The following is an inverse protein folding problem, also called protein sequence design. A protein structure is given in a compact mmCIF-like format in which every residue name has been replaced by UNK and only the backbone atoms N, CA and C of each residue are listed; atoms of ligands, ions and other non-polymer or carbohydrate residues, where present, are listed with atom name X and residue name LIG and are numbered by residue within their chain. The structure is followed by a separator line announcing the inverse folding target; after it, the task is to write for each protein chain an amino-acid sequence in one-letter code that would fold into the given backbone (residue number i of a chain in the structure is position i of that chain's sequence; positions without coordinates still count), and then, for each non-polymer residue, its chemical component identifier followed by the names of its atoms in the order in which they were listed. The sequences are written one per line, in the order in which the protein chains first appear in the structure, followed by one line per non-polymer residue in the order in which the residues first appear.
data_IF_820359815809
#
_entry.id   IF_820359815809
#
_cell.length_a   1.000
_cell.length_b   1.000
_cell.length_c   1.000
_cell.angle_alpha   90.00
_cell.angle_beta   90.00
_cell.angle_gamma   90.00
#
_symmetry.space_group_name_H-M   'P 1'
#
loop_
_entity.id
_entity.type
_entity.pdbx_description
1 polymer ?
#
# COMPACT_ATOMS: atom_id res chain seq x y z
N UNK A 1 -31.62 -31.21 -57.30
CA UNK A 1 -30.11 -31.80 -56.85
C UNK A 1 -29.20 -30.43 -56.46
N UNK A 2 -29.61 -29.79 -57.36
CA UNK A 2 -28.35 -28.52 -57.43
C UNK A 2 -28.42 -27.84 -56.23
N UNK A 3 -29.41 -27.44 -55.64
CA UNK A 3 -29.52 -26.25 -54.38
C UNK A 3 -29.02 -27.11 -53.29
N UNK A 4 -28.70 -28.03 -53.05
CA UNK A 4 -28.00 -28.76 -51.88
C UNK A 4 -25.97 -28.52 -52.18
N UNK A 5 -25.98 -28.97 -53.10
CA UNK A 5 -24.17 -28.76 -53.04
C UNK A 5 -24.03 -27.39 -53.06
N UNK A 6 -24.35 -26.63 -53.62
CA UNK A 6 -24.56 -25.02 -53.86
C UNK A 6 -24.36 -24.67 -52.25
N UNK A 7 -25.17 -24.94 -51.04
CA UNK A 7 -25.06 -24.60 -50.13
C UNK A 7 -23.97 -25.15 -48.74
N UNK A 8 -23.52 -26.18 -49.06
CA UNK A 8 -22.28 -26.45 -48.49
C UNK A 8 -21.24 -25.75 -48.81
N UNK A 9 -20.73 -25.42 -50.49
CA UNK A 9 -19.95 -25.11 -50.60
C UNK A 9 -19.76 -23.28 -50.50
N UNK A 10 -21.06 -23.01 -49.60
CA UNK A 10 -20.75 -21.61 -49.33
C UNK A 10 -20.98 -21.69 -47.59
N UNK A 11 -20.74 -22.81 -47.34
CA UNK A 11 -21.22 -22.85 -45.55
C UNK A 11 -19.94 -22.86 -45.19
N UNK A 12 -19.11 -24.29 -45.34
CA UNK A 12 -17.65 -24.10 -44.88
C UNK A 12 -16.64 -22.73 -45.06
N UNK A 13 -16.57 -21.99 -45.84
CA UNK A 13 -15.98 -20.92 -46.08
C UNK A 13 -16.30 -19.72 -45.17
N UNK A 14 -17.97 -19.72 -44.40
CA UNK A 14 -18.10 -19.18 -43.93
C UNK A 14 -17.66 -18.92 -42.58
N UNK A 15 -17.73 -20.31 -41.94
CA UNK A 15 -17.52 -20.84 -40.91
C UNK A 15 -15.78 -20.64 -40.99
N UNK A 16 -15.17 -20.79 -40.99
CA UNK A 16 -14.02 -20.80 -41.61
C UNK A 16 -13.43 -19.28 -41.08
N UNK A 17 -14.33 -18.45 -42.18
CA UNK A 17 -14.12 -16.90 -41.62
C UNK A 17 -14.34 -16.73 -40.43
N UNK A 18 -15.36 -16.98 -40.11
CA UNK A 18 -16.05 -16.38 -38.37
C UNK A 18 -15.21 -16.94 -37.52
N UNK A 19 -14.68 -18.43 -37.51
CA UNK A 19 -13.53 -18.79 -36.91
C UNK A 19 -12.50 -17.78 -36.98
N UNK A 20 -11.91 -17.74 -38.02
CA UNK A 20 -10.72 -16.57 -38.03
C UNK A 20 -10.61 -15.09 -37.29
N UNK A 21 -11.94 -14.51 -37.70
CA UNK A 21 -12.44 -13.44 -36.81
C UNK A 21 -12.51 -13.59 -35.64
N UNK A 22 -12.95 -14.29 -35.33
CA UNK A 22 -13.52 -14.50 -33.97
C UNK A 22 -11.86 -15.08 -33.05
N UNK A 23 -10.75 -15.99 -33.39
CA UNK A 23 -9.66 -15.98 -33.00
C UNK A 23 -8.71 -15.07 -32.73
N UNK A 24 -9.27 -13.72 -34.10
CA UNK A 24 -8.16 -12.66 -34.10
C UNK A 24 -8.33 -11.78 -33.02
N UNK A 25 -10.00 -12.09 -32.85
CA UNK A 25 -10.97 -11.18 -31.94
C UNK A 25 -10.11 -10.94 -30.62
N UNK A 26 -9.99 -12.46 -29.86
CA UNK A 26 -9.36 -13.20 -29.05
C UNK A 26 -8.22 -12.58 -28.80
N UNK A 27 -7.55 -12.86 -29.92
CA UNK A 27 -5.97 -12.47 -29.30
C UNK A 27 -5.88 -10.96 -29.13
N UNK A 28 -6.73 -9.99 -30.29
CA UNK A 28 -6.50 -8.59 -29.76
C UNK A 28 -6.60 -8.26 -28.42
N UNK A 29 -7.95 -9.22 -28.22
CA UNK A 29 -8.47 -8.95 -26.46
C UNK A 29 -7.63 -9.36 -25.65
N UNK A 30 -6.71 -10.27 -25.96
CA UNK A 30 -5.57 -10.81 -24.99
C UNK A 30 -4.72 -10.12 -24.52
N UNK A 31 -4.29 -9.67 -25.67
CA UNK A 31 -2.82 -7.90 -25.68
C UNK A 31 -3.09 -7.27 -25.19
N UNK A 32 -4.40 -6.32 -25.26
CA UNK A 32 -4.93 -5.66 -24.56
C UNK A 32 -4.97 -5.84 -22.82
N UNK A 33 -5.70 -6.84 -22.82
CA UNK A 33 -5.78 -7.66 -20.97
C UNK A 33 -4.19 -7.85 -20.49
N UNK A 34 -3.63 -8.15 -21.05
CA UNK A 34 -2.04 -8.38 -20.30
C UNK A 34 -1.55 -6.99 -20.13
N UNK A 35 -1.38 -6.27 -21.56
CA UNK A 35 -0.72 -4.45 -21.22
C UNK A 35 -1.67 -3.86 -20.12
N UNK A 36 -3.21 -3.87 -20.07
CA UNK A 36 -3.49 -3.47 -18.92
C UNK A 36 -2.96 -3.78 -17.71
N UNK A 37 -3.24 -4.94 -17.35
CA UNK A 37 -2.74 -5.76 -16.09
C UNK A 37 -0.88 -5.66 -15.71
N UNK A 38 -0.36 -5.55 -16.38
CA UNK A 38 1.40 -5.29 -16.77
C UNK A 38 1.11 -3.57 -15.94
N UNK A 39 0.42 -2.54 -16.69
CA UNK A 39 0.65 -1.65 -16.33
C UNK A 39 0.03 -0.82 -14.85
N UNK A 40 -1.17 -1.45 -14.64
CA UNK A 40 -1.46 -1.62 -13.24
C UNK A 40 -0.19 -2.36 -12.17
N UNK A 41 0.02 -3.76 -12.49
CA UNK A 41 0.87 -4.24 -11.51
C UNK A 41 2.22 -2.84 -11.38
N UNK A 42 2.76 -2.30 -12.43
CA UNK A 42 3.53 -1.87 -12.01
C UNK A 42 3.19 -0.21 -12.03
N UNK A 43 2.23 0.40 -11.83
CA UNK A 43 1.65 1.63 -11.08
C UNK A 43 1.55 1.01 -9.89
N UNK A 44 1.01 -0.16 -9.01
CA UNK A 44 0.78 -0.88 -7.74
C UNK A 44 1.99 -0.35 -7.20
N UNK A 45 3.12 -0.83 -8.01
CA UNK A 45 4.27 -1.40 -7.32
C UNK A 45 5.45 0.01 -6.98
N UNK A 46 5.24 1.12 -8.05
CA UNK A 46 5.53 2.05 -8.01
C UNK A 46 5.02 3.13 -6.81
N UNK A 47 3.79 2.91 -6.81
CA UNK A 47 2.92 3.35 -5.58
C UNK A 47 3.13 2.91 -4.24
N UNK A 48 4.09 1.89 -3.97
CA UNK A 48 4.55 1.56 -2.89
C UNK A 48 5.71 1.61 -2.73
N UNK A 49 6.65 1.82 -3.99
CA UNK A 49 7.33 2.74 -3.60
C UNK A 49 7.88 4.14 -2.98
N UNK A 50 6.57 4.26 -4.08
CA UNK A 50 6.65 5.92 -3.04
C UNK A 50 6.09 5.92 -1.70
N UNK A 51 5.04 5.06 -1.24
CA UNK A 51 5.07 5.58 0.28
C UNK A 51 6.24 4.72 0.73
N UNK A 52 6.97 3.82 0.66
CA UNK A 52 7.49 3.68 1.57
C UNK A 52 8.59 4.59 1.40
N UNK A 53 8.96 5.63 -0.07
CA UNK A 53 10.11 6.28 -0.17
C UNK A 53 9.65 7.92 0.60
N UNK A 54 8.31 8.21 0.64
CA UNK A 54 7.90 8.96 1.50
C UNK A 54 8.27 9.13 2.68
N UNK A 55 7.68 8.03 3.74
CA UNK A 55 8.29 7.67 5.09
C UNK A 55 9.94 8.30 5.16
N UNK A 56 10.89 7.46 4.48
CA UNK A 56 12.47 7.21 4.78
C UNK A 56 12.45 8.91 4.72
N UNK A 57 12.08 9.68 3.22
CA UNK A 57 12.40 11.24 2.89
C UNK A 57 11.96 11.99 4.16
N UNK A 58 10.79 11.35 4.58
CA UNK A 58 10.28 12.27 6.12
C UNK A 58 11.48 11.90 7.48
N UNK A 59 11.97 10.45 7.39
CA UNK A 59 12.80 10.56 8.36
C UNK A 59 14.00 10.82 8.13
N UNK A 60 14.49 11.18 6.82
CA UNK A 60 15.50 11.29 6.54
C UNK A 60 16.26 13.26 6.51
N UNK A 61 15.12 14.05 6.62
CA UNK A 61 15.24 15.12 7.15
C UNK A 61 16.57 15.91 7.62
N UNK A 62 16.31 15.39 9.32
CA UNK A 62 16.95 15.71 10.37
C UNK A 62 18.14 15.27 10.17
N UNK A 63 18.53 14.11 10.34
CA UNK A 63 20.01 13.33 9.85
C UNK A 63 20.64 14.37 8.71
N UNK A 64 19.81 14.26 7.40
CA UNK A 64 20.32 15.14 6.00
C UNK A 64 21.12 16.68 6.59
N UNK A 65 20.09 17.26 7.23
CA UNK A 65 20.28 18.31 7.72
C UNK A 65 21.69 18.51 8.40
N UNK A 66 21.65 17.58 9.37
CA UNK A 66 22.86 17.35 10.42
C UNK A 66 24.04 16.52 10.18
N UNK A 67 23.99 15.93 8.53
CA UNK A 67 24.94 15.41 8.12
C UNK A 67 25.57 14.15 8.89
N UNK A 68 24.06 13.78 9.51
CA UNK A 68 24.37 12.24 10.10
C UNK A 68 24.19 10.67 9.48
N UNK A 69 25.12 10.55 8.94
CA UNK A 69 25.16 9.14 8.09
C UNK A 69 25.21 8.41 8.78
N UNK A 70 25.52 8.02 9.89
CA UNK A 70 25.13 6.73 10.28
C UNK A 70 23.16 6.95 10.77
N UNK A 71 22.81 7.85 11.12
CA UNK A 71 21.16 7.52 11.08
C UNK A 71 20.64 7.67 9.89
N UNK A 72 21.26 8.03 8.56
CA UNK A 72 20.43 7.79 7.40
C UNK A 72 20.75 6.14 7.09
N UNK A 73 21.94 5.83 7.19
CA UNK A 73 22.36 4.35 6.71
C UNK A 73 20.82 3.60 7.81
N UNK A 74 20.69 3.70 8.77
CA UNK A 74 19.92 2.86 10.18
C UNK A 74 18.66 2.87 9.38
N UNK A 75 18.32 4.10 8.88
CA UNK A 75 16.65 4.64 7.94
C UNK A 75 17.11 3.81 6.92
N UNK A 76 17.68 3.82 6.26
CA UNK A 76 17.48 2.76 4.82
C UNK A 76 18.22 1.62 4.95
N UNK A 77 18.81 0.80 5.95
CA UNK A 77 18.76 -0.16 6.88
C UNK A 77 17.38 -1.18 6.77
N UNK A 78 16.49 0.12 7.78
CA UNK A 78 15.29 -0.77 8.22
C UNK A 78 14.40 -0.89 7.07
N UNK A 79 13.93 -0.01 6.34
CA UNK A 79 13.34 0.37 5.15
C UNK A 79 13.83 -0.84 4.13
N UNK A 80 15.34 -0.98 3.87
CA UNK A 80 15.41 -2.23 3.13
C UNK A 80 14.94 -3.54 3.57
N UNK A 81 14.98 -3.47 5.16
CA UNK A 81 14.04 -5.33 5.82
C UNK A 81 12.66 -5.16 5.90
N UNK A 82 11.87 -3.53 5.34
CA UNK A 82 10.44 -4.01 5.59
C UNK A 82 9.86 -4.35 5.31
N UNK A 83 10.09 -4.56 3.30
CA UNK A 83 9.63 -4.43 2.10
C UNK A 83 10.34 -5.37 1.50
N UNK A 84 10.41 -6.72 1.11
CA UNK A 84 10.85 -7.49 0.14
C UNK A 84 11.42 -7.30 -1.35
N UNK A 85 9.93 -6.52 -1.53
CA UNK A 85 10.47 -5.76 -3.10
C UNK A 85 11.04 -4.60 -3.17
N UNK A 86 11.74 -4.60 -2.35
CA UNK A 86 13.27 -3.19 -2.39
C UNK A 86 14.53 -4.19 -2.72
N UNK A 87 15.01 -3.84 -3.40
CA UNK A 87 15.68 -4.57 -4.28
C UNK A 87 17.69 -3.59 -3.39
N UNK A 88 17.49 -2.06 -3.62
CA UNK A 88 17.94 -0.97 -3.54
C UNK A 88 17.39 0.19 -2.97
N UNK A 89 17.68 0.90 -1.85
CA UNK A 89 17.70 2.18 -1.48
C UNK A 89 18.95 3.11 -1.13
N UNK A 90 18.35 4.19 -1.24
CA UNK A 90 19.89 4.95 -1.48
C UNK A 90 19.29 6.63 -1.04
N UNK A 91 20.15 7.55 -0.30
CA UNK A 91 19.97 9.13 -0.24
C UNK A 91 20.54 9.65 -0.36
N UNK A 92 20.32 10.27 -1.59
CA UNK A 92 21.24 11.42 -2.33
C UNK A 92 21.14 13.43 -1.51
N UNK A 93 22.43 13.95 -1.30
CA UNK A 93 21.92 15.09 -1.23
C UNK A 93 21.87 16.48 -1.65
N UNK A 94 21.40 17.20 -2.02
CA UNK A 94 21.31 18.19 -2.94
C UNK A 94 22.24 18.25 -3.93
N UNK A 95 23.39 18.11 -3.67
CA UNK A 95 24.67 17.81 -5.02
C UNK A 95 24.31 16.72 -5.70
N UNK A 96 23.44 15.24 -4.96
CA UNK A 96 23.75 14.45 -5.49
C UNK A 96 24.49 13.38 -5.32
N UNK A 97 25.32 13.44 -4.02
CA UNK A 97 26.34 13.01 -3.46
C UNK A 97 25.55 12.00 -2.62
N UNK A 98 26.22 10.74 -2.87
CA UNK A 98 25.55 9.40 -1.72
C UNK A 98 25.82 9.45 -0.36
N UNK A 99 24.69 9.56 0.53
CA UNK A 99 25.07 9.93 1.82
C UNK A 99 24.72 8.20 2.31
N UNK A 100 23.63 7.77 2.10
CA UNK A 100 23.74 6.11 2.41
C UNK A 100 23.34 5.37 1.12
N UNK A 101 23.12 4.04 1.23
CA UNK A 101 23.15 3.22 0.04
C UNK A 101 23.09 1.75 0.63
N UNK A 102 21.88 1.07 0.73
CA UNK A 102 21.76 -0.25 0.97
C UNK A 102 21.24 -0.94 -0.47
N UNK A 103 22.16 -1.89 -1.09
CA UNK A 103 21.37 -3.08 -1.78
C UNK A 103 21.01 -4.16 -1.26
N UNK A 104 20.10 -5.16 -1.72
CA UNK A 104 19.76 -6.62 -1.39
C UNK A 104 21.39 -7.32 -1.87
N UNK A 105 22.29 -7.70 -1.11
CA UNK A 105 23.53 -8.52 -1.60
C UNK A 105 22.98 -9.83 -1.91
N UNK A 106 22.96 -10.45 -2.52
CA UNK A 106 22.53 -11.66 -3.58
C UNK A 106 23.09 -12.42 -3.26
N UNK A 107 22.74 -12.80 -2.33
CA UNK A 107 23.51 -14.46 -1.23
C UNK A 107 24.22 -15.54 -2.47
N UNK A 108 25.21 -15.88 -3.15
CA UNK A 108 25.77 -16.14 -3.62
C UNK A 108 25.38 -16.32 -5.13
N UNK A 109 26.80 -15.55 -5.66
CA UNK A 109 26.66 -15.44 -7.16
C UNK A 109 26.91 -16.24 -8.06
N UNK A 110 27.07 -17.73 -7.73
CA UNK A 110 27.12 -18.66 -8.71
C UNK A 110 26.07 -19.50 -9.01
N UNK A 111 25.06 -19.34 -9.22
CA UNK A 111 23.71 -20.02 -10.01
C UNK A 111 23.07 -19.27 -11.22
N UNK A 112 23.71 -19.25 -12.28
CA UNK A 112 23.50 -19.20 -13.48
C UNK A 112 21.99 -19.11 -13.87
N UNK A 113 21.06 -18.20 -14.05
CA UNK A 113 20.03 -18.26 -14.38
C UNK A 113 18.91 -17.33 -13.84
N UNK A 114 19.28 -16.45 -14.14
CA UNK A 114 18.11 -15.37 -14.72
C UNK A 114 18.85 -14.12 -15.73
N UNK A 115 18.38 -13.64 -16.10
CA UNK A 115 18.21 -12.43 -17.58
C UNK A 115 18.54 -10.66 -16.13
N UNK A 116 19.28 -9.56 -16.40
CA UNK A 116 18.99 -8.51 -15.72
C UNK A 116 17.98 -8.50 -15.42
N UNK A 117 17.72 -8.58 -14.18
CA UNK A 117 16.55 -8.28 -13.52
C UNK A 117 16.17 -6.76 -14.01
N UNK A 118 14.46 -6.66 -14.31
CA UNK A 118 13.97 -5.33 -14.73
C UNK A 118 14.07 -4.57 -13.55
N UNK A 119 14.67 -3.23 -13.00
CA UNK A 119 14.27 -2.71 -11.54
C UNK A 119 13.88 -1.34 -12.22
N UNK A 120 12.41 -1.27 -11.04
CA UNK A 120 11.77 -0.48 -11.56
C UNK A 120 12.60 0.80 -10.40
N UNK A 121 13.08 2.14 -10.68
CA UNK A 121 13.31 2.84 -10.06
C UNK A 121 12.37 3.85 -9.47
N UNK A 122 12.01 4.27 -8.44
CA UNK A 122 11.27 5.18 -7.96
C UNK A 122 12.08 6.69 -7.27
N UNK A 123 11.74 7.50 -7.61
CA UNK A 123 12.46 9.12 -6.97
C UNK A 123 11.47 9.65 -6.42
N UNK A 124 11.81 9.82 -5.25
CA UNK A 124 11.12 10.61 -4.17
C UNK A 124 12.09 12.29 -3.39
N UNK A 125 11.88 13.01 -3.77
CA UNK A 125 12.32 14.08 -3.35
C UNK A 125 12.46 14.26 -1.38
N UNK A 126 13.21 14.84 -1.44
CA UNK A 126 13.21 15.16 0.76
C UNK A 126 13.11 16.56 0.20
N UNK A 127 11.61 16.70 0.44
CA UNK A 127 11.68 18.29 1.18
C UNK A 127 11.65 18.94 2.29
N UNK A 128 12.22 20.31 2.53
CA UNK A 128 11.87 21.40 3.95
C UNK A 128 11.54 22.56 3.64
N UNK A 129 10.22 22.83 4.40
CA UNK A 129 9.75 23.92 3.94
C UNK A 129 9.55 24.22 2.17
N UNK A 130 8.99 23.07 1.17
CA UNK A 130 9.33 23.41 0.08
C UNK A 130 10.27 23.42 -1.06
N UNK A 131 11.54 23.74 -0.37
CA UNK A 131 12.76 23.22 -1.26
C UNK A 131 13.17 22.09 -1.08
N UNK A 132 13.92 21.56 -1.89
CA UNK A 132 14.47 19.99 -2.37
C UNK A 132 16.13 20.09 -1.78
N UNK A 133 15.73 19.39 -0.48
CA UNK A 133 17.32 18.96 0.05
C UNK A 133 18.31 17.94 -0.07
N UNK A 134 17.33 16.94 -0.85
CA UNK A 134 18.23 15.83 -1.33
C UNK A 134 17.07 14.56 -2.28
N UNK A 135 17.75 13.49 -2.08
CA UNK A 135 16.63 12.54 -3.31
C UNK A 135 17.00 10.89 -2.25
N UNK A 136 15.48 10.78 -2.70
CA UNK A 136 15.53 8.68 -1.93
C UNK A 136 15.41 8.46 -3.50
N UNK A 137 16.37 7.37 -3.64
CA UNK A 137 16.41 6.73 -4.69
C UNK A 137 16.19 5.14 -4.09
N UNK A 138 14.87 4.42 -4.79
CA UNK A 138 13.93 3.20 -4.56
C UNK A 138 14.20 2.77 -5.98
N UNK A 139 15.06 1.11 -5.68
CA UNK A 139 14.95 0.30 -6.71
C UNK A 139 14.19 -1.31 -6.50
N UNK A 140 12.74 -1.44 -7.16
CA UNK A 140 12.01 -2.07 -6.44
C UNK A 140 12.13 -3.45 -7.88
N UNK A 141 11.87 -4.27 -7.16
CA UNK A 141 12.01 -5.90 -8.32
C UNK A 141 10.99 -6.10 -8.62
N UNK A 142 10.79 -6.02 -10.20
CA UNK A 142 10.00 -6.29 -11.17
C UNK A 142 8.71 -7.76 -11.36
N UNK A 143 9.86 -8.38 -9.99
CA UNK A 143 9.53 -10.06 -9.94
C UNK A 143 7.84 -10.38 -9.62
N UNK A 144 7.48 -9.52 -8.79
CA UNK A 144 6.20 -8.97 -8.38
C UNK A 144 5.10 -9.21 -9.31
N UNK A 145 5.46 -8.30 -10.51
CA UNK A 145 5.01 -8.24 -11.56
C UNK A 145 4.84 -9.62 -12.57
N UNK A 146 5.91 -9.57 -12.64
CA UNK A 146 6.56 -10.97 -13.90
C UNK A 146 5.36 -12.42 -12.68
N UNK A 147 5.32 -12.97 -11.43
CA UNK A 147 4.85 -13.74 -11.18
C UNK A 147 3.21 -13.36 -10.92
N UNK A 148 2.44 -12.50 -11.23
CA UNK A 148 1.29 -11.78 -11.58
C UNK A 148 1.16 -11.95 -13.25
N UNK A 149 1.43 -11.74 -14.15
CA UNK A 149 2.10 -12.27 -15.58
C UNK A 149 1.81 -13.60 -15.50
N UNK A 150 2.61 -14.16 -15.01
CA UNK A 150 2.50 -15.95 -15.06
C UNK A 150 1.26 -16.59 -14.69
N UNK A 151 1.05 -16.22 -13.47
CA UNK A 151 -0.38 -16.41 -12.81
C UNK A 151 -1.53 -16.26 -13.75
N UNK A 152 -1.77 -14.97 -14.56
CA UNK A 152 -2.29 -14.37 -15.59
C UNK A 152 -2.56 -15.33 -16.58
N UNK A 153 -1.30 -15.66 -17.48
CA UNK A 153 -0.70 -16.28 -18.36
C UNK A 153 -1.64 -17.83 -18.12
N UNK A 154 -0.98 -18.56 -17.24
CA UNK A 154 -1.92 -20.18 -17.14
C UNK A 154 -3.35 -19.73 -16.49
N UNK A 155 -3.69 -19.05 -15.91
CA UNK A 155 -5.29 -18.85 -15.88
C UNK A 155 -6.37 -18.81 -17.49
N UNK A 156 -5.88 -17.51 -18.16
CA UNK A 156 -6.39 -17.44 -19.64
C UNK A 156 -5.84 -18.81 -20.34
N UNK A 157 -4.38 -19.31 -20.82
CA UNK A 157 -4.36 -20.74 -21.24
C UNK A 157 -5.43 -21.71 -20.98
N UNK A 158 -5.43 -21.69 -19.92
CA UNK A 158 -6.42 -22.69 -19.55
C UNK A 158 -8.41 -22.31 -19.58
N UNK A 159 -8.18 -21.20 -19.96
CA UNK A 159 -9.89 -20.73 -20.74
C UNK A 159 -9.90 -21.00 -21.92
N UNK A 160 -8.33 -20.65 -22.66
CA UNK A 160 -8.15 -21.24 -24.04
C UNK A 160 -9.12 -22.78 -24.64
N UNK A 161 -9.03 -24.04 -24.12
CA UNK A 161 -9.91 -24.85 -24.94
C UNK A 161 -11.17 -24.49 -24.14
N UNK A 162 -11.68 -24.20 -23.03
CA UNK A 162 -13.03 -23.74 -22.81
C UNK A 162 -14.37 -23.37 -24.02
N UNK A 163 -13.25 -21.76 -24.43
CA UNK A 163 -13.45 -20.64 -25.97
C UNK A 163 -13.69 -21.81 -26.81
N UNK A 164 -12.35 -22.53 -27.47
CA UNK A 164 -12.52 -23.50 -28.27
C UNK A 164 -13.88 -24.82 -28.33
N UNK A 165 -13.82 -25.33 -27.48
CA UNK A 165 -15.31 -26.26 -26.86
C UNK A 165 -16.44 -25.52 -27.11
N UNK A 166 -16.44 -24.40 -26.88
CA UNK A 166 -18.05 -23.86 -26.82
C UNK A 166 -17.68 -23.14 -28.25
N UNK A 167 -17.17 -22.88 -29.04
CA UNK A 167 -16.77 -22.56 -30.77
C UNK A 167 -17.04 -23.99 -31.46
N UNK A 168 -16.36 -24.99 -30.99
CA UNK A 168 -16.97 -26.21 -31.55
C UNK A 168 -18.48 -26.70 -31.47
N UNK A 169 -19.08 -26.61 -30.35
CA UNK A 169 -20.50 -27.04 -29.90
C UNK A 169 -21.34 -25.95 -30.63
N UNK A 170 -21.18 -24.84 -30.98
CA UNK A 170 -22.32 -23.55 -32.04
C UNK A 170 -21.53 -23.95 -33.28
N UNK A 171 -20.73 -24.57 -33.67
CA UNK A 171 -20.52 -24.99 -34.72
C UNK A 171 -21.33 -26.30 -35.52
N UNK A 172 -21.41 -27.52 -34.45
CA UNK A 172 -22.01 -28.11 -34.42
C UNK A 172 -23.42 -28.37 -34.84
N UNK A 173 -24.04 -27.00 -33.51
CA UNK A 173 -25.53 -26.63 -33.63
C UNK A 173 -26.03 -26.29 -34.71
N UNK A 174 -25.04 -25.07 -35.57
CA UNK A 174 -25.17 -24.68 -36.49
C UNK A 174 -25.30 -25.44 -37.62
N UNK A 175 -24.49 -26.78 -37.79
CA UNK A 175 -24.05 -27.16 -38.87
C UNK A 175 -25.31 -28.30 -38.96
N UNK A 176 -26.04 -28.65 -37.79
CA UNK A 176 -27.03 -29.60 -37.05
C UNK A 176 -28.57 -28.71 -37.80
N UNK A 177 -28.40 -27.62 -37.24
CA UNK A 177 -29.72 -26.84 -37.70
C UNK A 177 -30.07 -26.48 -39.25
N UNK A 178 -28.86 -26.87 -40.04
CA UNK A 178 -28.63 -26.43 -41.80
C UNK A 178 -29.08 -28.24 -42.42
N UNK A 179 -28.73 -29.24 -41.42
CA UNK A 179 -28.94 -30.57 -41.83
C UNK A 179 -30.53 -30.99 -41.47
N UNK A 180 -30.84 -30.33 -40.28
CA UNK A 180 -32.20 -30.82 -39.85
C UNK A 180 -33.40 -30.10 -41.00
N UNK A 181 -32.79 -29.40 -41.60
CA UNK A 181 -33.77 -28.42 -42.89
C UNK A 181 -34.06 -29.37 -43.75
N UNK A 182 -33.29 -29.87 -44.46
CA UNK A 182 -33.02 -30.96 -45.24
C UNK A 182 -33.79 -31.91 -45.19
N UNK A 183 -33.31 -32.67 -43.82
CA UNK A 183 -34.29 -33.94 -43.63
C UNK A 183 -35.69 -33.42 -43.29
N UNK A 184 -36.00 -32.60 -42.73
CA UNK A 184 -37.37 -32.36 -42.84
C UNK A 184 -38.34 -32.25 -43.94
N UNK A 185 -37.52 -31.53 -45.18
CA UNK A 185 -37.99 -31.54 -46.42
C UNK A 185 -38.05 -32.95 -47.33
N UNK A 186 -37.38 -33.92 -46.60
CA UNK A 186 -37.73 -35.46 -46.96
C UNK A 186 -38.50 -36.26 -46.57
N UNK A 187 -38.46 -35.97 -45.33
CA UNK A 187 -39.83 -36.37 -44.51
C UNK A 187 -41.10 -36.20 -44.86
N UNK A 188 -41.31 -35.05 -44.79
CA UNK A 188 -42.64 -34.78 -46.02
C UNK A 188 -42.65 -35.26 -47.57
N UNK A 189 -41.51 -35.48 -48.16
CA UNK A 189 -42.08 -36.52 -49.55
C UNK A 189 -41.92 -38.24 -48.82
N UNK A 190 -41.48 -38.70 -48.07
CA UNK A 190 -42.15 -40.10 -47.79
C UNK A 190 -43.64 -39.93 -46.58
N UNK A 191 -43.37 -38.67 -46.35
CA UNK A 191 -45.30 -39.32 -46.07
C UNK A 191 -46.36 -38.74 -46.72
N UNK A 192 -46.20 -38.52 -48.09
CA UNK A 192 -47.08 -38.08 -49.41
C UNK A 192 -47.05 -39.81 -50.12
N UNK A 193 -45.51 -40.14 -50.10
CA UNK A 193 -45.36 -41.81 -50.98
C UNK A 193 -46.04 -42.70 -49.81
N UNK A 194 -46.39 -42.70 -48.27
CA UNK A 194 -46.86 -43.71 -47.61
C UNK A 194 -48.21 -43.39 -47.94
N UNK A 195 -49.04 -42.67 -48.66
CA UNK A 195 -50.69 -42.38 -48.46
C UNK A 195 -51.04 -42.73 -50.16
N UNK A 196 -50.23 -43.41 -50.81
CA UNK A 196 -49.99 -44.41 -51.90
C UNK A 196 -50.02 -45.42 -51.98
N UNK A 197 -49.35 -46.16 -51.09
CA UNK A 197 -49.01 -47.90 -50.55
C UNK A 197 -50.05 -48.45 -49.82
N UNK A 198 -51.49 -48.39 -51.12
CA UNK A 198 -53.30 -49.11 -50.27
C UNK A 198 -52.37 -50.75 -49.89
N UNK A 199 -53.07 -51.38 -49.09
CA UNK A 199 -53.48 -52.50 -49.52
C UNK A 199 -52.40 -53.95 -49.50
N UNK A 200 -51.84 -54.60 -48.49
CA UNK A 200 -51.80 -56.06 -48.73
C UNK A 200 -50.37 -56.41 -48.26
N UNK A 201 -50.27 -56.81 -46.86
CA UNK A 201 -49.77 -58.37 -46.58
C UNK A 201 -49.70 -58.37 -44.96
N UNK A 202 -50.51 -58.58 -44.63
CA UNK A 202 -50.63 -59.19 -43.22
C UNK A 202 -50.26 -60.57 -42.46
N UNK A 203 -49.36 -61.17 -43.06
CA UNK A 203 -48.96 -62.13 -42.68
C UNK A 203 -47.19 -61.59 -42.32
N UNK A 204 -46.85 -60.88 -42.84
CA UNK A 204 -44.90 -60.17 -42.66
C UNK A 204 -45.50 -59.58 -41.56
N UNK A 205 -46.53 -58.67 -40.49
CA UNK A 205 -46.44 -58.49 -40.00
C UNK A 205 -45.93 -58.83 -38.15
N UNK A 206 -46.61 -59.92 -38.11
CA UNK A 206 -46.25 -60.60 -36.71
C UNK A 206 -45.04 -60.73 -36.41
N UNK A 207 -43.80 -61.28 -37.22
CA UNK A 207 -42.36 -61.01 -37.40
C UNK A 207 -41.75 -59.92 -36.53
N UNK A 208 -42.54 -58.61 -37.60
CA UNK A 208 -42.17 -57.24 -37.19
C UNK A 208 -42.81 -56.97 -36.00
N UNK A 209 -43.54 -57.21 -35.72
CA UNK A 209 -43.91 -56.59 -34.65
C UNK A 209 -43.24 -57.64 -33.11
N UNK A 210 -42.70 -58.51 -33.35
CA UNK A 210 -41.58 -59.27 -32.22
C UNK A 210 -40.24 -58.79 -32.29
N UNK A 211 -39.89 -58.48 -33.72
CA UNK A 211 -38.48 -57.23 -33.64
C UNK A 211 -38.82 -56.01 -33.55
N UNK A 212 -40.58 -55.23 -33.32
CA UNK A 212 -40.25 -54.32 -32.68
C UNK A 212 -40.99 -54.44 -31.34
N UNK A 213 -41.38 -55.25 -30.34
CA UNK A 213 -41.35 -55.33 -29.35
C UNK A 213 -39.96 -55.87 -28.24
N UNK A 214 -39.15 -56.59 -29.41
CA UNK A 214 -37.57 -56.27 -28.63
C UNK A 214 -36.88 -54.96 -29.06
N UNK A 215 -36.59 -54.74 -29.97
CA UNK A 215 -36.44 -53.13 -29.92
C UNK A 215 -37.03 -51.91 -29.15
N UNK A 216 -38.04 -52.39 -28.65
CA UNK A 216 -39.01 -51.63 -27.90
C UNK A 216 -38.53 -51.60 -26.07
N UNK A 217 -38.18 -53.16 -25.81
CA UNK A 217 -37.56 -53.45 -24.70
C UNK A 217 -36.64 -52.68 -24.68
N UNK A 218 -35.63 -52.67 -25.50
CA UNK A 218 -34.20 -52.42 -25.28
C UNK A 218 -34.19 -50.74 -25.63
N UNK A 219 -34.96 -50.01 -26.42
CA UNK A 219 -35.34 -48.25 -26.04
C UNK A 219 -35.76 -48.25 -24.69
N UNK A 220 -37.10 -49.71 -23.56
CA UNK A 220 -37.13 -49.27 -22.76
C UNK A 220 -36.11 -49.08 -21.53
N UNK A 221 -35.34 -50.56 -22.00
CA UNK A 221 -34.16 -50.22 -20.65
C UNK A 221 -33.11 -48.95 -21.22
N UNK A 222 -33.32 -47.83 -22.59
CA UNK A 222 -32.16 -46.83 -22.83
C UNK A 222 -33.03 -45.74 -21.75
N UNK A 223 -33.82 -45.42 -21.82
CA UNK A 223 -34.71 -44.61 -21.16
C UNK A 223 -35.00 -44.69 -19.75
N UNK A 224 -34.86 -46.23 -19.11
CA UNK A 224 -34.42 -46.05 -17.68
C UNK A 224 -33.12 -46.14 -17.45
N UNK A 225 -32.03 -46.32 -18.27
CA UNK A 225 -30.63 -45.77 -17.97
C UNK A 225 -30.21 -44.43 -18.13
N UNK A 226 -31.15 -43.54 -19.03
CA UNK A 226 -31.33 -41.77 -18.90
C UNK A 226 -31.83 -41.97 -17.95
N UNK A 227 -32.98 -42.12 -17.25
CA UNK A 227 -33.75 -41.36 -16.07
C UNK A 227 -32.91 -41.63 -15.30
N UNK A 228 -32.07 -42.94 -14.69
CA UNK A 228 -31.64 -43.12 -13.86
C UNK A 228 -29.76 -42.01 -13.67
N UNK A 229 -29.39 -41.86 -14.94
CA UNK A 229 -28.82 -40.65 -14.91
C UNK A 229 -28.81 -39.22 -14.86
N UNK A 230 -30.28 -39.18 -15.28
CA UNK A 230 -30.77 -37.72 -15.19
C UNK A 230 -31.42 -37.47 -13.46
N UNK A 231 -31.86 -38.41 -13.06
CA UNK A 231 -31.81 -38.56 -11.55
C UNK A 231 -30.17 -38.31 -10.41
N UNK A 232 -29.85 -38.50 -10.81
CA UNK A 232 -27.99 -39.10 -10.33
C UNK A 232 -27.89 -37.36 -10.55
N UNK A 233 -27.88 -36.92 -11.88
CA UNK A 233 -27.73 -35.62 -11.93
C UNK A 233 -28.28 -34.38 -11.48
N UNK A 234 -29.44 -34.67 -11.12
CA UNK A 234 -30.38 -33.75 -10.56
C UNK A 234 -30.17 -34.12 -8.75
N UNK A 235 -29.15 -35.13 -8.04
CA UNK A 235 -28.85 -35.28 -6.90
C UNK A 235 -27.33 -34.85 -6.63
N UNK A 236 -26.33 -34.17 -8.01
CA UNK A 236 -25.50 -33.67 -7.86
C UNK A 236 -25.55 -32.51 -7.72
N UNK A 237 -26.89 -31.87 -8.66
CA UNK A 237 -27.01 -30.20 -8.77
C UNK A 237 -27.49 -30.00 -7.46
N UNK A 238 -28.60 -30.82 -6.51
CA UNK A 238 -28.84 -30.74 -5.32
C UNK A 238 -27.64 -30.38 -4.50
N UNK A 239 -27.00 -31.64 -4.53
CA UNK A 239 -25.86 -31.42 -3.41
C UNK A 239 -24.75 -30.30 -3.76
N UNK A 240 -24.84 -29.93 -4.76
CA UNK A 240 -23.89 -28.63 -5.08
C UNK A 240 -24.44 -27.22 -4.61
N UNK A 241 -26.16 -27.35 -5.02
CA UNK A 241 -26.70 -26.16 -4.15
C UNK A 241 -26.90 -25.84 -2.73
N UNK A 242 -26.74 -27.64 -2.45
CA UNK A 242 -26.13 -27.50 -0.62
C UNK A 242 -25.02 -26.72 -0.33
N UNK A 243 -24.35 -27.18 -1.01
CA UNK A 243 -22.82 -26.46 -0.90
C UNK A 243 -22.79 -25.13 -0.93
N UNK A 244 -23.26 -24.68 -1.94
CA UNK A 244 -23.19 -23.26 -2.28
C UNK A 244 -23.87 -22.33 -1.24
N UNK A 245 -25.22 -22.62 -0.61
CA UNK A 245 -25.74 -22.23 0.53
C UNK A 245 -24.67 -22.31 1.79
N UNK A 246 -24.37 -23.24 2.38
CA UNK A 246 -23.50 -23.30 2.81
C UNK A 246 -22.06 -22.33 2.96
N UNK A 247 -21.68 -22.17 2.00
CA UNK A 247 -20.09 -21.16 1.36
C UNK A 247 -21.22 -19.99 1.39
N UNK A 248 -22.10 -19.37 1.04
CA UNK A 248 -23.12 -18.24 1.62
C UNK A 248 -23.14 -18.13 2.54
N UNK A 249 -23.66 -18.48 3.46
CA UNK A 249 -23.80 -18.15 4.38
C UNK A 249 -22.31 -17.92 4.98
N UNK A 250 -21.68 -18.44 5.27
CA UNK A 250 -20.09 -18.37 5.72
C UNK A 250 -19.52 -17.06 5.50
N UNK A 251 -20.06 -16.40 4.01
CA UNK A 251 -19.67 -15.30 3.46
C UNK A 251 -19.91 -14.22 4.00
N UNK A 252 -21.38 -14.50 4.55
CA UNK A 252 -22.30 -13.57 4.95
C UNK A 252 -21.89 -13.57 6.49
N UNK A 253 -21.53 -14.10 7.34
CA UNK A 253 -20.75 -13.94 8.99
C UNK A 253 -19.64 -13.74 8.80
N UNK A 254 -18.73 -13.87 7.76
CA UNK A 254 -17.39 -12.98 7.07
C UNK A 254 -17.33 -11.72 6.90
N UNK A 255 -18.58 -11.72 6.36
CA UNK A 255 -18.89 -9.99 6.15
C UNK A 255 -19.10 -8.79 7.21
N UNK A 256 -20.35 -9.88 7.82
CA UNK A 256 -20.84 -9.12 9.30
C UNK A 256 -19.78 -8.70 10.06
N UNK A 257 -18.44 -9.87 10.17
CA UNK A 257 -17.75 -9.55 11.17
C UNK A 257 -16.73 -8.51 10.64
N UNK A 258 -16.48 -8.56 9.27
CA UNK A 258 -14.99 -7.62 8.80
C UNK A 258 -16.25 -6.18 8.93
N UNK A 259 -17.36 -5.83 8.91
CA UNK A 259 -18.17 -4.86 8.95
C UNK A 259 -18.18 -4.18 10.52
N UNK A 260 -18.21 -5.06 11.41
CA UNK A 260 -17.99 -4.66 13.04
C UNK A 260 -17.04 -4.31 13.07
N UNK A 261 -15.50 -4.87 12.74
CA UNK A 261 -14.01 -4.70 12.44
C UNK A 261 -13.93 -3.22 11.90
N UNK A 262 -14.87 -3.08 10.87
CA UNK A 262 -14.40 -1.41 10.16
C UNK A 262 -15.13 -0.36 10.98
N UNK A 263 -15.92 -0.35 11.85
CA UNK A 263 -17.13 0.21 12.89
C UNK A 263 -16.11 0.57 14.18
N UNK A 264 -15.57 -0.36 14.73
CA UNK A 264 -14.40 -0.07 15.38
C UNK A 264 -13.66 0.46 15.45
N UNK A 265 -12.71 -0.16 14.15
CA UNK A 265 -11.51 0.74 13.12
C UNK A 265 -11.99 2.50 13.36
N UNK A 266 -12.96 2.56 12.88
CA UNK A 266 -14.09 4.28 12.63
C UNK A 266 -13.42 4.52 13.97
N UNK A 267 -14.32 4.17 15.44
CA UNK A 267 -14.28 4.60 16.44
C UNK A 267 -12.74 5.17 17.21
N UNK A 268 -11.50 3.85 17.16
CA UNK A 268 -10.59 3.63 17.32
C UNK A 268 -10.00 5.10 16.60
N UNK A 269 -10.29 5.91 15.50
CA UNK A 269 -9.18 6.36 14.47
C UNK A 269 -10.12 8.01 15.17
N UNK A 270 -11.07 8.08 15.22
CA UNK A 270 -11.95 8.75 16.04
C UNK A 270 -11.79 9.78 17.29
N UNK A 271 -11.38 8.55 18.13
CA UNK A 271 -10.69 8.61 19.66
C UNK A 271 -9.92 9.19 19.51
N UNK A 272 -8.79 8.36 18.54
CA UNK A 272 -7.41 9.40 18.42
C UNK A 272 -7.19 10.65 17.80
N UNK A 273 -8.30 11.20 17.25
CA UNK A 273 -8.27 12.26 16.56
C UNK A 273 -8.76 13.05 17.55
N UNK A 274 -9.30 13.03 18.12
CA UNK A 274 -9.80 13.96 19.73
C UNK A 274 -8.24 13.96 20.27
N UNK A 275 -7.79 13.05 20.65
CA UNK A 275 -6.60 13.13 21.38
C UNK A 275 -5.84 13.86 20.94
N UNK A 276 -5.34 13.84 19.21
CA UNK A 276 -4.41 14.66 18.46
C UNK A 276 -5.26 16.44 18.80
N UNK A 277 -6.31 16.32 18.64
CA UNK A 277 -6.64 17.68 18.53
C UNK A 277 -6.45 18.32 20.67
N UNK A 278 -6.56 17.41 21.27
CA UNK A 278 -6.10 17.99 22.40
C UNK A 278 -4.92 18.38 22.81
N UNK A 279 -4.12 17.30 22.11
CA UNK A 279 -2.56 17.35 22.00
C UNK A 279 -1.77 18.85 21.66
N UNK A 280 -2.59 19.07 20.30
CA UNK A 280 -1.95 20.57 19.57
C UNK A 280 -2.35 21.30 20.36
N UNK A 281 -4.07 21.91 20.95
CA UNK A 281 -3.94 22.84 21.82
C UNK A 281 -3.26 22.79 22.92
N UNK A 282 -3.05 21.82 23.49
CA UNK A 282 -1.78 21.84 24.91
C UNK A 282 -0.15 22.72 23.77
N UNK A 283 -0.08 22.17 22.83
CA UNK A 283 1.36 22.59 22.65
C UNK A 283 1.18 24.02 21.90
N UNK A 284 0.00 24.55 21.62
CA UNK A 284 -0.21 26.00 20.93
C UNK A 284 -0.21 26.89 22.67
N UNK A 285 -0.67 26.45 23.27
CA UNK A 285 -1.06 26.76 24.96
C UNK A 285 0.54 26.95 25.69
N UNK A 286 1.28 26.21 25.27
CA UNK A 286 2.72 25.97 25.74
C UNK A 286 3.82 26.44 24.84
N UNK A 287 3.23 26.83 23.51
CA UNK A 287 4.06 28.20 22.99
C UNK A 287 3.30 29.52 23.87
N UNK A 288 2.29 29.89 23.70
CA UNK A 288 2.51 31.12 24.09
C UNK A 288 2.65 31.38 25.83
N UNK A 289 2.72 30.26 26.44
CA UNK A 289 3.54 30.48 27.92
C UNK A 289 4.75 30.40 27.80
N UNK A 290 5.68 30.23 26.45
CA UNK A 290 6.85 30.05 26.42
C UNK A 290 7.19 31.53 25.61
N UNK A 291 6.39 32.14 25.06
CA UNK A 291 6.44 33.59 24.39
C UNK A 291 6.12 34.49 25.81
N UNK A 292 5.38 34.61 26.64
CA UNK A 292 5.42 35.08 27.50
C UNK A 292 6.53 35.01 28.63
N UNK A 293 7.27 33.37 28.88
CA UNK A 293 8.60 33.85 29.59
C UNK A 293 9.85 34.55 28.72
N UNK A 294 9.99 34.67 27.66
CA UNK A 294 10.65 35.28 26.62
C UNK A 294 10.74 36.36 27.04
N UNK A 295 9.15 37.10 27.24
CA UNK A 295 9.08 38.99 27.26
C UNK A 295 9.14 39.35 28.29
N UNK A 296 9.53 38.88 29.91
CA UNK A 296 9.32 38.37 31.30
C UNK A 296 11.17 38.82 30.82
N UNK A 297 11.67 37.80 30.38
CA UNK A 297 13.18 37.61 30.16
C UNK A 297 14.06 38.60 29.79
N UNK A 298 13.58 38.96 28.27
CA UNK A 298 13.66 40.41 27.99
C UNK A 298 13.59 41.49 28.64
N UNK A 299 12.34 41.86 29.64
CA UNK A 299 12.26 42.37 29.97
C UNK A 299 13.04 42.46 31.62
N UNK A 300 13.30 41.57 32.30
CA UNK A 300 14.42 41.93 32.91
C UNK A 300 15.99 42.17 32.98
N UNK A 301 16.37 41.79 31.70
CA UNK A 301 17.53 42.14 30.93
C UNK A 301 17.65 43.26 30.69
N UNK A 302 16.85 44.16 30.14
CA UNK A 302 16.20 45.28 29.71
C UNK A 302 16.45 46.03 31.34
N UNK A 303 16.07 45.65 32.25
CA UNK A 303 16.19 46.55 33.77
C UNK A 303 17.64 46.29 34.01
N UNK A 304 17.83 45.01 34.22
CA UNK A 304 19.58 44.93 34.64
C UNK A 304 20.40 46.01 33.73
N UNK A 305 20.17 46.24 32.49
CA UNK A 305 21.28 46.98 31.81
C UNK A 305 21.21 48.64 32.17
N UNK A 306 19.40 48.46 32.64
CA UNK A 306 19.36 50.01 33.37
C UNK A 306 20.39 50.24 34.62
N UNK A 307 19.61 48.86 35.34
CA UNK A 307 20.75 49.57 36.58
C UNK A 307 22.13 49.34 36.49
N UNK A 308 22.89 48.64 35.39
CA UNK A 308 24.06 48.63 35.44
C UNK A 308 24.76 50.09 34.66
N UNK A 309 23.64 50.94 33.87
CA UNK A 309 24.09 52.38 33.91
C UNK A 309 24.07 52.68 35.06
N UNK A 310 23.25 53.08 35.78
CA UNK A 310 23.09 53.70 37.16
C UNK A 310 24.00 53.29 38.31
N UNK A 311 24.85 52.25 38.29
CA UNK A 311 25.78 51.99 38.70
C UNK A 311 26.89 52.75 38.72
N UNK A 312 27.61 52.44 36.66
CA UNK A 312 28.20 53.40 36.28
C UNK A 312 28.29 54.62 36.72
N UNK A 313 27.42 55.21 36.27
CA UNK A 313 26.70 56.65 36.72
C UNK A 313 27.36 57.44 38.12
N UNK A 314 27.02 56.56 38.94
CA UNK A 314 27.37 56.20 40.41
C UNK A 314 28.57 56.76 40.70
N UNK A 315 28.97 55.34 40.46
CA UNK A 315 30.56 54.90 40.37
C UNK A 315 31.41 56.55 39.65
N UNK A 316 31.01 57.25 38.44
CA UNK A 316 31.52 58.32 38.40
C UNK A 316 31.64 59.76 38.85
N UNK A 317 30.20 59.78 39.61
CA UNK A 317 29.97 60.60 40.63
C UNK A 317 31.07 60.36 42.18
N UNK A 318 30.78 59.08 42.72
CA UNK A 318 31.93 58.93 43.83
C UNK A 318 33.13 59.62 43.49
N UNK A 319 33.63 59.38 41.98
CA UNK A 319 34.94 59.46 41.60
C UNK A 319 35.18 60.96 41.37
N UNK A 320 34.60 61.65 41.07
CA UNK A 320 34.78 62.92 40.75
C UNK A 320 34.40 64.07 42.16
N UNK A 321 33.45 63.34 43.09
CA UNK A 321 33.59 63.59 44.57
C UNK A 321 34.89 63.38 45.38
N UNK A 322 35.12 62.36 45.17
CA UNK A 322 36.40 62.12 45.72
C UNK A 322 37.97 62.47 45.19
N UNK A 323 37.90 63.12 44.27
CA UNK A 323 38.49 63.70 43.34
C UNK A 323 38.54 65.32 44.04
N UNK A 324 37.63 66.09 44.06
CA UNK A 324 37.40 67.16 44.70
C UNK A 324 37.46 67.36 46.07
N UNK A 325 37.13 66.19 47.24
CA UNK A 325 37.27 66.28 48.31
C UNK A 325 39.23 66.37 48.35
N UNK A 326 40.05 65.27 47.34
CA UNK A 326 41.17 65.52 47.41
C UNK A 326 41.86 66.70 47.34
N UNK A 327 41.27 67.39 46.52
CA UNK A 327 41.82 68.90 46.31
C UNK A 327 41.40 69.76 47.32
N UNK A 328 40.54 69.37 47.91
CA UNK A 328 40.33 70.50 48.84
C UNK A 328 41.02 70.33 50.51
N UNK A 329 41.27 68.97 50.55
CA UNK A 329 42.03 68.72 51.49
C UNK A 329 43.57 68.80 51.42
N UNK A 330 43.78 69.21 49.83
CA UNK A 330 45.14 69.01 49.41
C UNK A 330 45.43 71.07 49.31
N UNK A 331 44.24 71.09 49.65
CA UNK A 331 44.18 73.13 49.48
C UNK A 331 44.40 73.81 51.07
N UNK A 332 43.88 72.55 52.08
CA UNK A 332 43.73 73.22 53.20
C UNK A 332 45.01 72.05 53.92
N UNK A 333 45.61 71.79 53.76
CA UNK A 333 47.08 71.08 54.34
C UNK A 333 48.17 71.75 53.78
N UNK A 334 48.33 73.01 53.84
CA UNK A 334 49.94 73.46 54.31
C UNK A 334 49.24 74.53 55.58
N UNK A 335 49.15 73.36 56.83
CA UNK A 335 50.09 73.51 57.92
C UNK A 335 49.50 72.11 59.11
N UNK A 336 50.18 71.81 59.33
CA UNK A 336 50.05 70.76 60.98
C UNK A 336 49.70 69.13 60.23
N UNK A 337 50.82 68.37 60.09
CA UNK A 337 51.06 67.27 61.16
C UNK A 337 50.12 66.04 61.23
N UNK A 338 50.43 64.64 60.72
CA UNK A 338 50.59 63.31 61.21
C UNK A 338 50.15 63.26 63.00
N UNK A 339 48.70 61.98 63.14
CA UNK A 339 49.24 61.17 63.28
C UNK A 339 48.44 60.20 63.27
N UNK A 340 49.05 59.00 63.21
CA UNK A 340 48.61 57.43 63.48
C UNK A 340 47.32 56.53 63.64
N UNK A 341 47.21 55.76 62.39
CA UNK A 341 46.59 54.32 62.95
C UNK A 341 46.12 54.25 64.15
N UNK A 342 44.81 53.63 63.77
CA UNK A 342 44.19 52.82 64.87
C UNK A 342 43.19 51.99 63.93
N UNK A 343 43.86 50.38 64.23
CA UNK A 343 42.51 49.32 63.52
C UNK A 343 40.82 49.42 63.87
N UNK A 344 40.12 49.12 63.06
CA UNK A 344 38.85 49.04 63.12
C UNK A 344 38.58 47.31 63.09
N UNK A 345 38.73 46.22 64.15
CA UNK A 345 38.34 45.15 63.68
C UNK A 345 36.53 45.07 63.39
N UNK A 346 36.22 45.05 62.07
CA UNK A 346 34.74 45.08 61.63
C UNK A 346 34.39 43.20 61.08
N UNK A 347 33.90 42.67 62.46
CA UNK A 347 33.60 41.12 62.24
C UNK A 347 32.82 40.94 61.02
N UNK A 348 33.83 39.93 59.66
CA UNK A 348 33.52 39.27 58.91
C UNK A 348 32.03 38.36 59.57
N UNK A 349 31.01 38.33 59.77
CA UNK A 349 29.80 37.42 60.30
C UNK A 349 29.74 36.87 58.57
N UNK A 350 30.05 35.23 58.60
CA UNK A 350 30.20 34.38 58.02
C UNK A 350 28.46 34.33 57.75
N UNK A 351 27.81 34.55 56.84
CA UNK A 351 26.02 34.14 55.99
C UNK A 351 27.23 32.69 55.19
N UNK A 352 26.03 31.65 55.65
CA UNK A 352 26.95 30.29 55.06
C UNK A 352 26.16 30.43 53.79
N UNK A 353 27.26 29.74 52.71
CA UNK A 353 26.69 29.12 51.51
C UNK A 353 25.09 28.76 51.15
N UNK A 354 24.45 28.98 50.53
CA UNK A 354 23.36 28.59 49.66
C UNK A 354 23.42 28.91 48.35
N UNK A 355 24.28 28.08 48.07
CA UNK A 355 24.64 27.98 46.05
C UNK A 355 23.55 27.10 45.50
N UNK A 356 22.43 27.15 45.47
CA UNK A 356 21.44 26.43 44.61
C UNK A 356 22.41 26.55 43.23
N UNK A 357 23.35 26.05 42.72
CA UNK A 357 23.67 26.24 41.01
C UNK A 357 22.75 25.68 40.32
N UNK A 358 22.43 26.59 38.99
CA UNK A 358 22.01 26.35 37.97
C UNK A 358 21.35 24.44 37.63
N UNK A 359 20.11 23.93 38.36
CA UNK A 359 20.21 22.59 37.59
C UNK A 359 20.76 22.64 36.46
N UNK A 360 21.73 21.29 36.05
CA UNK A 360 21.78 20.71 34.28
C UNK A 360 20.81 20.27 34.43
N UNK A 361 21.07 20.46 32.68
CA UNK A 361 19.21 19.72 31.66
C UNK A 361 19.32 17.97 32.07
N UNK A 362 19.99 17.22 32.41
CA UNK A 362 20.46 16.35 33.45
C UNK A 362 19.04 15.45 34.32
N UNK A 363 18.87 16.11 35.06
CA UNK A 363 17.71 16.04 36.07
C UNK A 363 16.45 15.72 35.90
N UNK A 364 16.81 16.82 34.75
CA UNK A 364 14.38 16.99 34.58
C UNK A 364 14.45 15.21 33.76
N UNK A 365 15.57 14.47 33.33
CA UNK A 365 14.89 13.27 32.58
C UNK A 365 14.82 12.02 33.77
N UNK A 366 14.82 12.32 34.58
CA UNK A 366 14.78 11.48 35.71
C UNK A 366 13.35 10.86 36.23
N UNK A 367 12.49 11.84 35.97
CA UNK A 367 11.25 12.24 36.62
C UNK A 367 10.13 11.16 35.57
N UNK A 368 10.77 11.01 34.20
CA UNK A 368 9.69 9.82 33.47
C UNK A 368 9.84 8.48 33.59
N UNK A 369 10.88 8.39 33.92
CA UNK A 369 11.12 6.66 34.39
C UNK A 369 10.32 5.72 35.35
N UNK A 370 9.55 6.65 36.01
CA UNK A 370 8.38 6.30 37.39
C UNK A 370 7.28 5.59 36.57
N UNK A 371 6.57 6.35 35.52
CA UNK A 371 5.30 6.21 35.41
C UNK A 371 5.06 4.81 33.97
N UNK A 372 6.09 4.82 33.53
CA UNK A 372 5.74 3.41 32.15
C UNK A 372 5.76 2.02 33.04
N UNK A 373 6.27 2.20 34.22
CA UNK A 373 5.90 0.41 35.59
C UNK A 373 4.23 0.59 35.44
N UNK A 374 3.04 1.34 35.03
CA UNK A 374 2.21 1.03 36.02
C UNK A 374 0.89 0.78 34.79
N UNK A 375 1.44 0.47 33.67
CA UNK A 375 0.25 0.67 32.66
C UNK A 375 0.73 -0.79 32.29
N UNK A 376 1.17 -1.63 32.15
CA UNK A 376 1.05 -3.05 32.36
C UNK A 376 0.62 -4.02 33.79
N UNK A 377 -0.86 -4.05 33.76
CA UNK A 377 -1.68 -5.16 34.07
C UNK A 377 -2.93 -4.90 33.43
#
# INVERSE_FOLDING_TARGET
MITSRFRIQFAIPFMLWTAVVVCSGLVVAWKGATEIVESRARDEVLRRGSLVGGGVARLSIDPLILGDDVTLDLVVGAALHDDPAIRYIGIEDEHGAKRAYHAVQKAGDESGGDGPEEILEARIPIELGGEVIGLVRIGLSSREVEAVDEVVKSHVLGLLPVVWMVAAILGVVGVSFLVGGVVARTVQEIRTAIESGREGELSETIGKLKQEEETCKASLAKTKKEESSLREKAAQEKATLEQLTKELAEAEKRTKQITAQQERLVQETEARTEEYQKLTANVEKLKQESEELRRRLEDERHHQEVLLRRRAGLKESIERLSHEYGRKAGQAGVTSASPAARGVKEETKSAEAGEEGPRSPADVFKGFKKESKLRRR
#
